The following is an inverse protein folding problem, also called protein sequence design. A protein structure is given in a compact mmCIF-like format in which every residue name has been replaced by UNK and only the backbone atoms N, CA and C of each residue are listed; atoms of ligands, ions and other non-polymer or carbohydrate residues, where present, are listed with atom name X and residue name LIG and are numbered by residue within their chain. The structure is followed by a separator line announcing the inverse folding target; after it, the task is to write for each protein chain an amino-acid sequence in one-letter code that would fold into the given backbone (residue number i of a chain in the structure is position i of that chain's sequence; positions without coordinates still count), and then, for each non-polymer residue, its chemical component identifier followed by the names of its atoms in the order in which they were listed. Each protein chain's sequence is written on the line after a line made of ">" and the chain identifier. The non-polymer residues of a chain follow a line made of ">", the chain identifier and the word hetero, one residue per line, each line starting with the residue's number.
data_IF_135789005771
#
_entry.id   IF_135789005771
#
_cell.length_a   1.000
_cell.length_b   1.000
_cell.length_c   1.000
_cell.angle_alpha   90.00
_cell.angle_beta   90.00
_cell.angle_gamma   90.00
#
_symmetry.space_group_name_H-M   'P 1'
#
loop_
_entity.id
_entity.type
_entity.pdbx_description
1 polymer ?
#
# COMPACT_ATOMS: atom_id res chain seq x y z
N UNK A 1 -3.79 17.31 5.15
CA UNK A 1 -3.24 15.86 4.33
C UNK A 1 -3.93 14.99 5.15
N UNK A 2 -4.90 13.98 4.57
CA UNK A 2 -5.14 12.87 5.75
C UNK A 2 -5.00 11.42 4.55
N UNK A 3 -4.35 10.40 5.32
CA UNK A 3 -3.81 9.21 4.92
C UNK A 3 -5.38 8.77 5.21
N UNK A 4 -6.07 8.13 3.84
CA UNK A 4 -7.20 7.30 4.17
C UNK A 4 -7.15 5.95 4.57
N UNK A 5 -5.94 5.36 4.05
CA UNK A 5 -6.06 3.81 4.86
C UNK A 5 -6.18 3.87 6.54
N UNK A 6 -5.23 5.22 7.10
CA UNK A 6 -5.63 4.90 8.67
C UNK A 6 -6.89 5.62 9.12
N UNK A 7 -7.50 6.53 8.78
CA UNK A 7 -8.85 7.29 8.71
C UNK A 7 -9.73 6.74 8.08
N UNK A 8 -10.16 5.59 8.13
CA UNK A 8 -10.88 4.82 6.39
C UNK A 8 -12.29 5.35 6.93
N UNK A 9 -12.79 6.11 7.45
CA UNK A 9 -14.36 6.36 7.61
C UNK A 9 -14.82 8.23 7.84
N UNK A 10 -15.36 8.51 7.33
CA UNK A 10 -15.89 9.77 6.90
C UNK A 10 -15.58 10.69 8.76
N UNK A 11 -16.19 10.03 10.06
CA UNK A 11 -15.78 10.36 11.00
C UNK A 11 -14.09 10.49 11.33
N UNK A 12 -13.62 9.74 10.98
CA UNK A 12 -12.36 9.63 11.20
C UNK A 12 -11.58 10.76 10.67
N UNK A 13 -11.69 11.03 9.19
CA UNK A 13 -11.50 11.70 8.31
C UNK A 13 -11.97 13.31 8.92
N UNK A 14 -13.26 13.47 9.45
CA UNK A 14 -13.63 14.66 9.75
C UNK A 14 -12.96 14.96 11.20
N UNK A 15 -12.79 14.26 11.90
CA UNK A 15 -11.51 14.25 13.82
C UNK A 15 -10.29 15.04 12.64
N UNK A 16 -9.76 14.03 12.18
CA UNK A 16 -8.70 14.40 11.45
C UNK A 16 -8.34 16.13 11.06
N UNK A 17 -9.29 16.43 10.33
CA UNK A 17 -9.43 17.12 10.26
C UNK A 17 -9.79 18.32 10.61
N UNK A 18 -10.09 18.09 11.58
CA UNK A 18 -10.77 19.34 13.01
C UNK A 18 -9.35 19.37 13.24
N UNK A 19 -8.40 18.61 13.94
CA UNK A 19 -6.97 18.89 15.00
C UNK A 19 -6.33 19.61 13.91
N UNK A 20 -6.03 18.96 12.43
CA UNK A 20 -5.48 19.73 11.66
C UNK A 20 -5.76 21.38 11.61
N UNK A 21 -7.33 21.94 11.44
CA UNK A 21 -7.49 23.03 11.73
C UNK A 21 -7.27 23.77 13.36
N UNK A 22 -7.06 22.92 14.46
CA UNK A 22 -7.01 23.54 15.45
C UNK A 22 -8.61 23.65 16.11
N UNK A 23 -9.03 22.83 15.62
CA UNK A 23 -10.11 22.75 16.24
C UNK A 23 -10.39 20.87 17.43
N UNK A 24 -10.08 21.68 18.49
CA UNK A 24 -10.10 20.50 19.81
C UNK A 24 -11.42 19.62 20.30
N UNK A 25 -13.01 20.51 19.74
CA UNK A 25 -13.83 19.95 21.00
C UNK A 25 -14.48 18.90 19.87
N UNK A 26 -14.18 18.11 19.01
CA UNK A 26 -14.38 16.62 18.61
C UNK A 26 -15.42 15.62 19.50
N UNK A 27 -15.27 15.83 21.07
CA UNK A 27 -16.35 15.17 21.87
C UNK A 27 -17.36 14.89 21.88
N UNK A 28 -18.25 14.08 21.77
CA UNK A 28 -20.10 14.35 21.48
C UNK A 28 -20.11 14.65 20.04
N UNK A 29 -19.73 14.83 19.21
CA UNK A 29 -19.94 15.11 17.84
C UNK A 29 -20.78 14.00 17.15
N UNK A 30 -21.14 14.11 16.36
CA UNK A 30 -21.73 13.35 15.05
C UNK A 30 -20.38 13.82 13.93
N UNK A 31 -20.51 13.02 12.75
CA UNK A 31 -20.34 13.71 11.40
C UNK A 31 -20.62 14.70 10.51
N UNK A 32 -21.98 14.90 11.14
CA UNK A 32 -22.62 16.07 10.21
C UNK A 32 -21.96 17.26 11.02
N UNK A 33 -21.83 17.01 12.16
CA UNK A 33 -21.89 18.22 13.51
C UNK A 33 -20.19 18.73 12.88
N UNK A 34 -19.44 17.70 13.08
CA UNK A 34 -17.76 17.91 12.24
C UNK A 34 -17.83 19.10 11.19
N UNK A 35 -18.43 18.60 10.17
CA UNK A 35 -18.38 18.66 9.09
C UNK A 35 -18.84 20.33 8.97
N UNK A 36 -20.12 21.05 9.69
CA UNK A 36 -20.74 21.97 10.13
C UNK A 36 -19.54 22.90 10.32
N UNK A 37 -18.70 22.69 11.57
CA UNK A 37 -17.97 22.88 12.04
C UNK A 37 -16.66 23.43 11.16
N UNK A 38 -16.06 22.02 9.91
CA UNK A 38 -14.91 22.79 9.47
C UNK A 38 -15.04 23.50 8.07
N UNK A 39 -16.61 22.98 7.81
CA UNK A 39 -17.06 24.51 7.18
C UNK A 39 -17.12 25.56 6.88
N UNK A 40 -17.70 26.62 8.52
CA UNK A 40 -17.52 27.42 9.09
C UNK A 40 -15.95 27.96 9.23
N UNK A 41 -15.40 27.32 9.48
CA UNK A 41 -13.74 27.99 9.50
C UNK A 41 -12.94 27.89 8.24
N UNK A 42 -13.40 26.70 7.25
CA UNK A 42 -12.30 26.94 5.78
C UNK A 42 -13.16 27.59 5.04
N UNK A 43 -14.41 28.12 5.18
CA UNK A 43 -15.23 28.92 4.13
C UNK A 43 -14.57 30.51 4.21
N UNK A 44 -13.99 30.80 5.53
CA UNK A 44 -12.87 32.16 6.14
C UNK A 44 -11.92 31.90 5.02
N UNK A 45 -11.45 31.47 3.96
CA UNK A 45 -10.13 31.35 3.64
C UNK A 45 -10.09 30.52 2.18
N UNK A 46 -9.32 30.06 1.88
CA UNK A 46 -9.19 28.71 0.95
C UNK A 46 -8.55 27.88 1.48
N UNK A 47 -9.35 26.48 1.02
CA UNK A 47 -8.52 25.28 1.72
C UNK A 47 -7.97 24.24 0.53
N UNK A 48 -6.74 23.80 0.62
CA UNK A 48 -6.36 22.43 0.05
C UNK A 48 -6.18 21.17 0.41
N UNK A 49 -6.82 20.15 0.11
CA UNK A 49 -7.19 19.38 0.77
C UNK A 49 -6.39 17.69 0.01
N UNK A 50 -5.71 16.78 0.80
CA UNK A 50 -4.78 15.71 0.01
C UNK A 50 -5.27 14.78 0.44
N UNK A 51 -6.08 13.60 0.35
CA UNK A 51 -6.84 12.17 0.10
C UNK A 51 -5.84 11.46 -0.04
N UNK A 52 -4.75 10.89 0.60
CA UNK A 52 -4.08 9.46 0.19
C UNK A 52 -4.61 8.13 0.15
N UNK A 53 -4.38 7.30 -0.63
CA UNK A 53 -5.06 5.69 -0.67
C UNK A 53 -6.68 5.88 -0.31
N UNK A 54 -7.07 7.14 -1.18
CA UNK A 54 -8.46 7.38 -1.24
C UNK A 54 -9.41 5.99 -1.32
N UNK A 55 -8.86 4.79 -2.00
CA UNK A 55 -9.71 3.61 -2.08
C UNK A 55 -9.81 3.02 -1.29
N UNK A 56 -9.24 3.17 -0.05
CA UNK A 56 -8.97 2.42 1.27
C UNK A 56 -10.73 2.55 2.27
N UNK A 57 -11.38 4.15 1.92
CA UNK A 57 -12.71 4.51 2.45
C UNK A 57 -13.29 3.23 3.00
N UNK A 58 -14.20 3.27 3.92
CA UNK A 58 -15.35 2.14 3.87
C UNK A 58 -16.61 3.24 3.39
N UNK A 59 -16.91 4.41 3.33
CA UNK A 59 -17.35 5.33 2.75
C UNK A 59 -17.22 6.63 2.29
N UNK A 60 -18.02 7.39 1.65
CA UNK A 60 -17.31 8.56 0.87
C UNK A 60 -18.53 9.24 0.93
N UNK A 61 -18.93 9.82 2.15
CA UNK A 61 -19.81 10.87 2.77
C UNK A 61 -18.86 12.23 2.98
N UNK A 62 -17.68 11.90 3.35
CA UNK A 62 -16.79 12.91 3.77
C UNK A 62 -16.46 13.46 2.51
N UNK A 63 -16.53 13.54 0.91
CA UNK A 63 -16.39 14.20 -0.01
C UNK A 63 -17.80 14.61 -0.56
N UNK A 64 -18.68 14.02 -0.44
CA UNK A 64 -20.23 15.20 -0.38
C UNK A 64 -20.11 16.41 0.54
N UNK A 65 -19.83 16.31 1.60
CA UNK A 65 -20.00 17.46 2.31
C UNK A 65 -18.80 18.62 2.17
N UNK A 66 -17.68 17.85 1.62
CA UNK A 66 -16.31 18.88 1.62
C UNK A 66 -16.82 19.49 -0.27
N UNK A 67 -17.46 19.22 -1.00
CA UNK A 67 -18.04 19.36 -2.37
C UNK A 67 -19.13 20.31 -2.52
N UNK A 68 -20.02 20.33 -0.93
CA UNK A 68 -21.06 20.58 -1.37
C UNK A 68 -21.15 22.20 -0.08
N UNK A 69 -20.31 21.75 0.83
CA UNK A 69 -20.29 23.04 2.07
C UNK A 69 -18.74 24.13 2.29
N UNK A 70 -17.83 23.51 1.46
CA UNK A 70 -16.86 24.73 1.22
C UNK A 70 -16.72 24.97 0.29
N UNK A 71 -16.48 26.22 -0.20
CA UNK A 71 -16.29 27.03 -1.35
C UNK A 71 -15.08 27.28 -2.01
N UNK A 72 -14.29 27.18 -1.18
CA UNK A 72 -12.59 27.55 -2.00
C UNK A 72 -11.74 26.78 -1.50
N UNK A 73 -11.91 25.69 -2.64
CA UNK A 73 -11.56 24.21 -2.10
C UNK A 73 -10.81 23.59 -3.10
N UNK A 74 -9.47 23.20 -3.09
CA UNK A 74 -8.50 22.22 -3.88
C UNK A 74 -8.50 20.80 -3.18
N UNK A 75 -8.75 19.77 -4.35
CA UNK A 75 -8.92 18.49 -3.48
C UNK A 75 -7.56 17.83 -4.71
N UNK A 76 -7.29 17.30 -3.80
CA UNK A 76 -6.18 16.11 -4.28
C UNK A 76 -6.52 14.81 -4.10
N UNK A 77 -6.65 13.69 -4.41
CA UNK A 77 -7.26 12.26 -4.70
C UNK A 77 -6.09 11.54 -4.79
N UNK A 78 -5.78 10.59 -4.37
CA UNK A 78 -4.34 9.72 -4.80
C UNK A 78 -4.88 8.16 -4.45
N UNK A 79 -4.93 7.23 -5.49
CA UNK A 79 -5.37 6.35 -5.41
C UNK A 79 -4.68 5.35 -6.48
N UNK A 80 -3.99 4.12 -6.05
CA UNK A 80 -3.36 3.11 -7.14
C UNK A 80 -4.72 2.42 -7.77
N UNK A 81 -5.60 2.37 -7.32
CA UNK A 81 -6.99 1.45 -8.05
C UNK A 81 -7.52 2.65 -9.54
N UNK A 82 -7.52 2.28 -10.47
CA UNK A 82 -7.81 3.06 -11.75
C UNK A 82 -9.77 3.11 -11.41
N UNK A 83 -10.64 2.14 -11.43
CA UNK A 83 -11.49 1.83 -11.58
C UNK A 83 -12.17 2.83 -10.14
N UNK A 84 -11.85 3.37 -8.98
CA UNK A 84 -12.46 3.92 -7.59
C UNK A 84 -13.18 4.88 -8.44
N UNK A 85 -12.79 5.81 -9.10
CA UNK A 85 -13.87 6.71 -9.69
C UNK A 85 -14.94 5.98 -10.23
N UNK A 86 -15.16 5.28 -10.75
CA UNK A 86 -16.42 4.37 -11.21
C UNK A 86 -17.42 4.02 -10.38
N UNK A 87 -16.69 3.32 -9.08
CA UNK A 87 -17.77 2.92 -7.73
C UNK A 87 -18.05 3.90 -7.10
N UNK A 88 -17.78 5.26 -7.31
CA UNK A 88 -18.15 6.54 -5.96
C UNK A 88 -20.00 6.55 -6.63
N UNK A 89 -20.51 6.48 -5.27
CA UNK A 89 -21.55 7.35 -5.73
C UNK A 89 -21.88 8.33 -7.04
N UNK A 90 -23.32 8.46 -7.36
CA UNK A 90 -23.50 8.84 -8.37
C UNK A 90 -23.64 10.69 -8.05
N UNK A 91 -23.81 10.96 -6.72
CA UNK A 91 -24.34 12.15 -6.29
C UNK A 91 -22.57 12.98 -5.91
N UNK A 92 -21.64 11.99 -5.57
CA UNK A 92 -20.01 12.64 -5.51
C UNK A 92 -19.89 12.64 -6.56
N UNK A 93 -20.03 11.43 -7.56
CA UNK A 93 -18.86 11.35 -8.79
C UNK A 93 -19.58 12.57 -9.53
N UNK A 94 -20.90 12.97 -9.82
CA UNK A 94 -21.63 14.17 -10.87
C UNK A 94 -21.27 15.47 -10.44
N UNK A 95 -20.36 15.49 -9.16
CA UNK A 95 -19.82 16.90 -8.92
C UNK A 95 -18.38 16.84 -8.55
N UNK A 96 -17.98 15.49 -8.59
CA UNK A 96 -16.67 15.47 -8.80
C UNK A 96 -15.94 15.34 -10.11
N UNK A 97 -15.40 16.54 -10.49
CA UNK A 97 -15.46 16.56 -12.23
C UNK A 97 -13.49 16.41 -11.77
N UNK A 98 -12.76 15.53 -11.71
CA UNK A 98 -11.14 15.54 -11.86
C UNK A 98 -10.43 15.57 -12.94
N UNK A 99 -9.35 16.29 -12.74
CA UNK A 99 -8.25 15.79 -13.73
C UNK A 99 -7.36 14.91 -13.30
N UNK A 100 -7.43 13.90 -14.28
CA UNK A 100 -6.83 12.94 -13.96
C UNK A 100 -5.28 12.81 -14.26
N UNK A 101 -4.64 12.53 -13.49
CA UNK A 101 -3.17 12.84 -13.66
C UNK A 101 -2.44 10.94 -13.45
N UNK A 102 -1.94 10.69 -14.22
CA UNK A 102 -1.43 8.54 -14.60
C UNK A 102 0.20 9.03 -14.27
N UNK A 103 0.46 8.54 -13.03
CA UNK A 103 1.99 8.43 -12.41
C UNK A 103 2.24 6.79 -12.82
N UNK A 104 3.04 6.88 -13.79
CA UNK A 104 3.29 5.45 -14.95
C UNK A 104 4.77 5.03 -13.91
N UNK A 105 4.59 3.79 -13.68
CA UNK A 105 5.55 3.00 -13.01
C UNK A 105 7.33 3.15 -13.82
N UNK A 106 8.16 3.70 -12.84
CA UNK A 106 9.21 3.82 -13.69
C UNK A 106 10.34 2.57 -14.00
N UNK A 107 10.51 3.37 -15.34
CA UNK A 107 11.57 2.16 -16.12
C UNK A 107 12.37 2.04 -15.54
N UNK A 108 13.57 1.20 -16.12
CA UNK A 108 14.88 0.75 -15.51
C UNK A 108 15.88 2.04 -15.20
N UNK A 109 16.20 2.68 -16.36
CA UNK A 109 17.13 3.62 -15.95
C UNK A 109 16.68 4.83 -15.14
N UNK A 110 15.07 5.17 -15.11
CA UNK A 110 14.75 6.16 -14.07
C UNK A 110 15.32 5.75 -12.80
N UNK A 111 14.57 4.21 -12.86
CA UNK A 111 14.89 3.29 -11.23
C UNK A 111 16.69 3.39 -10.61
N UNK A 112 17.13 3.44 -12.36
CA UNK A 112 18.89 3.50 -11.49
C UNK A 112 19.11 4.74 -11.01
N UNK A 113 18.40 5.50 -11.71
CA UNK A 113 18.91 7.53 -11.32
C UNK A 113 18.53 7.60 -10.13
N UNK A 114 17.21 6.83 -10.19
CA UNK A 114 16.93 7.37 -8.82
C UNK A 114 17.69 7.11 -7.49
N UNK A 115 17.76 5.48 -7.29
CA UNK A 115 18.93 4.73 -6.48
C UNK A 115 20.06 5.60 -6.41
N UNK A 116 20.40 6.02 -7.38
CA UNK A 116 22.20 6.40 -7.38
C UNK A 116 22.13 7.99 -6.85
N UNK A 117 21.07 8.44 -6.89
CA UNK A 117 20.84 10.00 -6.31
C UNK A 117 20.59 9.86 -5.12
N UNK A 118 19.71 8.53 -4.43
CA UNK A 118 19.39 8.53 -3.28
C UNK A 118 20.81 7.80 -2.14
N UNK A 119 21.68 6.98 -2.96
CA UNK A 119 23.07 6.70 -2.46
C UNK A 119 23.61 7.55 -2.53
N UNK A 120 23.93 8.59 -2.84
CA UNK A 120 25.13 9.63 -2.98
C UNK A 120 24.61 10.40 -1.80
N UNK A 121 23.46 10.62 -1.16
CA UNK A 121 22.94 11.50 -0.13
C UNK A 121 23.22 10.76 1.34
N UNK A 122 23.42 9.81 1.21
CA UNK A 122 23.04 8.14 2.13
C UNK A 122 24.50 7.81 2.76
N UNK A 123 25.33 7.75 1.35
CA UNK A 123 26.86 7.05 1.63
C UNK A 123 27.34 7.94 1.38
N UNK A 124 29.18 7.35 1.70
CA UNK A 124 29.72 7.86 1.62
C UNK A 124 30.15 7.40 -0.04
N UNK A 125 31.06 8.63 -1.08
CA UNK A 125 31.40 8.14 -2.38
C UNK A 125 32.55 6.82 -2.33
N UNK A 126 32.18 5.89 -3.06
CA UNK A 126 33.48 4.76 -2.90
C UNK A 126 32.51 3.37 -2.38
N UNK A 127 31.84 3.49 -1.49
CA UNK A 127 31.42 2.37 -0.62
C UNK A 127 30.58 1.41 -1.63
N UNK A 128 30.71 1.70 -2.28
CA UNK A 128 29.56 1.01 -3.23
C UNK A 128 30.47 0.37 -4.00
N UNK A 129 30.68 -0.90 -4.61
CA UNK A 129 31.46 -1.55 -6.00
C UNK A 129 30.14 -1.58 -6.66
N UNK A 130 30.30 -1.55 -8.07
CA UNK A 130 29.86 -1.02 -9.18
C UNK A 130 28.51 -2.67 -9.44
N UNK A 131 29.45 -3.76 -9.20
CA UNK A 131 28.43 -4.86 -9.36
C UNK A 131 27.46 -4.96 -8.45
N UNK A 132 28.06 -4.86 -7.28
CA UNK A 132 26.99 -4.66 -5.63
C UNK A 132 25.49 -3.60 -6.15
N UNK A 133 26.18 -2.37 -6.57
CA UNK A 133 25.01 -1.50 -6.76
C UNK A 133 24.05 -1.66 -7.96
N UNK A 134 25.09 -1.97 -9.03
CA UNK A 134 23.74 -2.77 -9.70
C UNK A 134 22.93 -3.91 -9.66
N UNK A 135 23.77 -4.73 -8.84
CA UNK A 135 22.59 -5.98 -8.66
C UNK A 135 21.21 -5.13 -7.99
N UNK A 136 21.81 -4.40 -6.78
CA UNK A 136 20.36 -3.63 -6.10
C UNK A 136 19.56 -3.09 -7.51
N UNK A 137 19.90 -2.51 -8.23
CA UNK A 137 19.18 -1.48 -9.37
C UNK A 137 18.48 -2.83 -10.17
N UNK A 138 19.10 -3.58 -10.29
CA UNK A 138 18.49 -4.88 -11.37
C UNK A 138 16.98 -5.36 -10.38
N UNK A 139 17.32 -6.03 -9.63
CA UNK A 139 16.54 -6.52 -8.09
C UNK A 139 15.61 -5.34 -8.45
N UNK A 140 15.46 -4.32 -8.09
CA UNK A 140 14.37 -2.77 -7.71
C UNK A 140 13.56 -2.79 -8.80
N UNK A 141 14.44 -3.13 -10.10
CA UNK A 141 13.46 -2.71 -11.51
C UNK A 141 12.73 -3.94 -12.00
N UNK A 142 12.99 -5.46 -11.67
CA UNK A 142 12.72 -6.58 -11.74
C UNK A 142 10.87 -6.85 -10.72
N UNK A 143 11.34 -5.71 -9.70
CA UNK A 143 9.93 -5.89 -8.92
C UNK A 143 9.03 -4.79 -9.00
N UNK A 144 10.03 -3.82 -9.85
CA UNK A 144 9.12 -2.38 -9.95
C UNK A 144 8.91 -1.25 -8.84
N UNK A 145 9.54 -1.67 -8.00
CA UNK A 145 9.37 -0.88 -6.50
C UNK A 145 10.75 -0.58 -6.14
N UNK A 146 10.41 0.64 -6.35
CA UNK A 146 11.50 1.96 -5.57
C UNK A 146 12.01 1.48 -4.24
N UNK A 147 10.62 1.34 -3.21
CA UNK A 147 10.57 1.46 -1.80
C UNK A 147 11.46 -0.33 -1.42
N UNK A 148 11.51 -1.31 -2.17
CA UNK A 148 12.04 -2.35 -1.83
C UNK A 148 13.68 -2.23 -2.46
N UNK A 149 13.70 -1.35 -3.72
CA UNK A 149 15.47 -0.80 -3.89
C UNK A 149 15.95 -0.21 -2.70
N UNK A 150 15.13 0.76 -2.09
CA UNK A 150 15.68 1.65 -0.76
C UNK A 150 16.12 0.78 0.46
N UNK A 151 15.40 -0.22 0.45
CA UNK A 151 15.41 -0.77 1.18
C UNK A 151 16.63 -1.82 1.45
N UNK A 152 16.54 -2.52 0.03
CA UNK A 152 18.29 -3.43 -0.28
C UNK A 152 19.21 -2.07 -0.06
N UNK A 153 19.09 -1.26 -0.54
CA UNK A 153 20.55 -0.17 -0.15
C UNK A 153 20.82 -0.06 0.97
N UNK A 154 19.89 -0.14 2.10
CA UNK A 154 20.17 0.14 3.38
C UNK A 154 20.79 -1.08 4.18
N UNK A 155 19.91 -2.42 3.89
CA UNK A 155 20.24 -3.89 4.42
C UNK A 155 21.19 -4.33 4.25
N UNK A 156 22.00 -3.94 3.05
CA UNK A 156 23.27 -4.54 2.66
C UNK A 156 24.22 -3.92 3.08
N UNK A 157 24.19 -2.07 3.66
CA UNK A 157 24.92 -1.59 4.20
C UNK A 157 24.78 -2.05 5.83
N UNK A 158 23.72 -2.79 6.44
CA UNK A 158 24.08 -3.13 7.72
C UNK A 158 24.30 -4.80 7.84
N UNK A 159 24.51 -5.52 6.67
CA UNK A 159 25.58 -6.43 6.79
C UNK A 159 27.21 -6.07 6.38
N UNK A 160 27.40 -5.71 5.38
CA UNK A 160 28.84 -4.66 5.41
C UNK A 160 29.05 -4.22 6.94
N UNK A 161 28.73 -3.56 7.52
CA UNK A 161 29.04 -3.19 9.14
C UNK A 161 28.64 -4.37 10.04
N UNK A 162 28.41 -5.00 9.78
CA UNK A 162 28.24 -6.38 10.59
C UNK A 162 29.71 -6.90 10.39
N UNK A 163 30.13 -7.58 9.50
CA UNK A 163 31.62 -8.09 8.87
C UNK A 163 32.56 -6.37 9.18
N UNK A 164 32.79 -5.60 9.32
CA UNK A 164 33.82 -4.30 9.60
C UNK A 164 34.01 -3.93 8.33
N UNK A 165 33.03 -4.12 7.13
CA UNK A 165 33.80 -3.84 5.86
C UNK A 165 33.69 -2.55 5.33
N UNK A 166 34.29 -2.03 4.70
CA UNK A 166 34.86 -0.38 4.30
C UNK A 166 33.97 -0.42 2.79
N UNK A 167 33.34 -1.93 2.23
CA UNK A 167 32.88 -1.55 1.16
C UNK A 167 31.62 -2.32 0.38
N UNK A 168 30.98 -2.32 0.26
CA UNK A 168 29.50 -2.88 -0.05
C UNK A 168 29.57 -3.84 -1.12
N UNK A 169 29.75 -5.03 -0.91
CA UNK A 169 30.31 -6.34 -2.33
C UNK A 169 28.57 -7.08 -2.29
N UNK A 170 28.90 -7.68 -3.24
CA UNK A 170 27.60 -8.83 -4.14
C UNK A 170 27.44 -9.54 -2.71
N UNK A 171 27.82 -9.73 -2.18
CA UNK A 171 27.57 -11.04 -1.00
C UNK A 171 26.62 -10.30 -0.19
N UNK A 172 26.84 -9.01 0.28
CA UNK A 172 26.10 -8.04 1.29
C UNK A 172 24.61 -8.12 0.72
N UNK A 173 24.94 -7.68 -0.52
CA UNK A 173 23.04 -7.36 -1.56
C UNK A 173 22.40 -8.66 -1.41
N UNK A 174 22.97 -9.65 -1.51
CA UNK A 174 22.77 -11.43 -1.64
C UNK A 174 21.97 -11.61 -0.28
N UNK A 175 22.60 -11.32 0.73
CA UNK A 175 21.86 -11.45 1.80
C UNK A 175 20.81 -10.40 2.27
N UNK A 176 20.86 -9.61 1.71
CA UNK A 176 19.64 -8.27 1.89
C UNK A 176 18.38 -9.01 1.09
N UNK A 177 18.91 -9.51 -0.04
CA UNK A 177 17.62 -10.27 -0.45
C UNK A 177 16.76 -11.36 0.43
N UNK A 178 17.57 -11.91 1.27
CA UNK A 178 16.71 -12.82 2.21
C UNK A 178 15.67 -12.20 3.43
N UNK A 179 16.05 -11.11 3.55
CA UNK A 179 15.31 -9.89 4.40
C UNK A 179 13.88 -9.36 3.20
N UNK A 180 14.11 -9.60 2.04
CA UNK A 180 13.31 -8.78 1.13
C UNK A 180 11.87 -9.28 1.50
N UNK A 181 11.48 -10.55 1.43
CA UNK A 181 10.06 -10.94 1.82
C UNK A 181 9.57 -10.64 3.19
N UNK A 182 10.39 -10.56 3.81
CA UNK A 182 10.31 -9.95 5.43
C UNK A 182 9.74 -8.65 5.29
N UNK A 183 10.46 -7.51 4.64
CA UNK A 183 10.02 -6.68 4.49
C UNK A 183 9.20 -6.15 3.87
N UNK A 184 8.65 -6.45 2.46
CA UNK A 184 7.30 -7.07 1.41
C UNK A 184 5.99 -7.10 2.82
N UNK A 185 6.79 -8.15 3.67
CA UNK A 185 5.11 -8.54 4.82
C UNK A 185 5.03 -7.27 5.24
N UNK A 186 6.45 -6.83 6.34
CA UNK A 186 6.44 -5.24 6.99
C UNK A 186 5.54 -4.08 6.20
N UNK A 187 5.95 -4.00 5.08
CA UNK A 187 5.04 -3.11 4.56
C UNK A 187 3.47 -3.67 4.17
N UNK A 188 2.94 -4.75 4.56
CA UNK A 188 2.10 -5.17 4.73
C UNK A 188 1.51 -4.83 6.25
N UNK A 189 2.31 -3.92 7.03
CA UNK A 189 1.72 -4.04 8.66
C UNK A 189 0.44 -3.20 8.24
N UNK A 190 0.02 -2.30 7.41
CA UNK A 190 -2.06 -2.67 7.48
C UNK A 190 -2.58 -3.87 7.09
N UNK A 191 -2.03 -5.41 6.65
CA UNK A 191 -2.97 -6.14 6.76
C UNK A 191 -3.34 -6.72 8.50
N UNK A 192 -4.23 -6.87 8.73
CA UNK A 192 -4.70 -7.31 9.93
C UNK A 192 -4.41 -8.78 10.11
N UNK A 193 -4.19 -8.75 11.77
CA UNK A 193 -3.01 -10.14 11.86
C UNK A 193 -3.56 -11.53 11.49
N UNK A 194 -4.82 -11.38 11.15
CA UNK A 194 -5.50 -12.66 10.22
C UNK A 194 -5.68 -13.02 8.64
N UNK A 195 -4.73 -11.62 8.23
CA UNK A 195 -4.65 -11.69 6.44
C UNK A 195 -2.89 -11.80 6.63
N UNK A 196 -2.36 -11.23 7.87
CA UNK A 196 -0.72 -11.39 7.76
C UNK A 196 -1.16 -13.38 8.01
N UNK A 197 -1.92 -13.68 9.06
CA UNK A 197 -1.58 -15.32 8.97
C UNK A 197 -2.13 -16.49 7.74
N UNK A 198 -3.48 -15.65 7.04
CA UNK A 198 -3.32 -16.06 5.97
C UNK A 198 -2.39 -16.44 4.64
N UNK A 199 -1.77 -15.29 4.76
CA UNK A 199 -0.71 -15.05 3.94
C UNK A 199 0.42 -16.05 4.46
N UNK A 200 0.99 -16.14 5.27
CA UNK A 200 1.88 -17.43 5.93
C UNK A 200 1.72 -18.43 5.62
N UNK A 201 0.36 -18.86 5.49
CA UNK A 201 -0.13 -20.28 5.06
C UNK A 201 0.18 -20.50 3.58
N UNK A 202 -0.19 -19.57 2.66
CA UNK A 202 0.09 -19.49 1.22
C UNK A 202 1.33 -19.40 1.13
N UNK A 203 2.38 -18.89 1.46
CA UNK A 203 3.76 -18.96 1.26
C UNK A 203 4.38 -20.42 2.10
N UNK A 204 4.07 -20.77 2.78
CA UNK A 204 3.82 -22.83 3.27
C UNK A 204 3.46 -23.48 2.28
N UNK A 205 2.51 -22.83 1.47
CA UNK A 205 1.65 -23.77 1.13
C UNK A 205 1.23 -23.44 -0.70
N UNK A 206 2.19 -22.95 -1.39
CA UNK A 206 1.67 -22.53 -2.75
C UNK A 206 1.76 -22.77 -3.90
N UNK A 207 0.71 -23.12 -4.73
CA UNK A 207 -0.45 -23.65 -5.34
C UNK A 207 -1.11 -24.81 -5.26
N UNK A 208 -1.75 -24.65 -3.97
CA UNK A 208 -2.74 -25.48 -3.60
C UNK A 208 -3.84 -24.48 -4.07
N UNK A 209 -5.13 -25.40 -4.07
CA UNK A 209 -6.45 -24.88 -4.39
C UNK A 209 -6.84 -24.16 -3.07
N UNK A 210 -7.99 -22.97 -3.24
CA UNK A 210 -8.02 -22.30 -2.41
C UNK A 210 -9.17 -22.94 -1.32
N UNK A 211 -9.81 -23.91 -1.40
CA UNK A 211 -10.31 -24.79 -0.65
C UNK A 211 -9.00 -25.65 0.42
N UNK A 212 -8.53 -26.13 -0.08
CA UNK A 212 -7.32 -27.23 0.98
C UNK A 212 -6.78 -26.09 1.11
N UNK A 213 -6.20 -24.63 1.02
CA UNK A 213 -5.82 -24.06 2.01
C UNK A 213 -6.86 -22.85 3.10
N UNK A 214 -7.96 -23.47 2.82
CA UNK A 214 -9.21 -22.92 3.32
C UNK A 214 -9.18 -23.66 5.28
N UNK A 215 -8.98 -25.38 4.74
CA UNK A 215 -8.69 -26.60 5.58
C UNK A 215 -7.58 -26.52 6.37
N UNK A 216 -6.30 -26.07 5.81
CA UNK A 216 -5.23 -25.66 6.47
C UNK A 216 -5.48 -24.59 7.40
N UNK A 217 -6.16 -23.64 6.61
CA UNK A 217 -6.26 -22.37 7.71
C UNK A 217 -7.01 -22.59 9.16
N UNK A 218 -7.81 -23.72 8.79
CA UNK A 218 -8.83 -24.26 9.96
C UNK A 218 -8.68 -24.85 10.99
N UNK A 219 -7.13 -25.82 10.26
CA UNK A 219 -6.52 -26.95 10.91
C UNK A 219 -5.60 -26.09 12.06
N UNK A 220 -4.97 -24.75 11.69
CA UNK A 220 -4.31 -23.78 12.18
C UNK A 220 -4.86 -23.07 13.03
N UNK A 221 -5.90 -23.24 13.03
CA UNK A 221 -6.58 -22.47 14.27
C UNK A 221 -7.53 -20.62 13.91
N UNK A 222 -8.06 -20.73 12.72
CA UNK A 222 -7.99 -19.65 11.91
C UNK A 222 -9.80 -19.75 12.05
N UNK A 223 -10.27 -18.68 12.47
CA UNK A 223 -11.85 -18.31 12.87
C UNK A 223 -13.09 -18.40 12.28
N UNK A 224 -12.21 -17.66 10.95
CA UNK A 224 -13.39 -17.00 9.75
C UNK A 224 -14.14 -17.77 9.06
N UNK A 225 -15.00 -17.55 8.60
CA UNK A 225 -15.60 -18.06 7.35
C UNK A 225 -15.34 -17.89 5.90
N UNK A 226 -15.33 -19.26 5.00
CA UNK A 226 -14.87 -19.66 3.77
C UNK A 226 -15.19 -18.32 3.19
N UNK A 227 -16.10 -17.59 2.96
CA UNK A 227 -16.43 -16.16 2.64
C UNK A 227 -15.58 -15.08 2.98
N UNK A 228 -15.08 -15.06 4.20
CA UNK A 228 -14.34 -14.04 4.36
C UNK A 228 -12.98 -14.64 4.35
N UNK A 229 -12.22 -15.95 4.17
CA UNK A 229 -11.49 -16.12 4.10
C UNK A 229 -10.96 -16.03 2.18
N UNK A 230 -11.93 -15.98 1.22
CA UNK A 230 -12.10 -15.90 0.20
C UNK A 230 -11.55 -14.58 -0.24
N UNK A 231 -12.79 -13.47 0.03
CA UNK A 231 -12.24 -11.91 0.20
C UNK A 231 -10.94 -11.31 0.67
N UNK A 232 -10.15 -12.16 1.64
CA UNK A 232 -9.23 -11.75 2.26
C UNK A 232 -8.27 -12.48 1.00
N UNK A 233 -8.26 -13.53 0.57
CA UNK A 233 -7.55 -13.83 -0.50
C UNK A 233 -7.92 -12.90 -1.32
N UNK A 234 -8.85 -12.79 -2.13
CA UNK A 234 -9.18 -11.58 -3.18
C UNK A 234 -8.43 -10.32 -2.97
N UNK A 235 -8.56 -9.51 -1.82
CA UNK A 235 -7.28 -8.31 -1.29
C UNK A 235 -6.07 -8.87 -1.28
N UNK A 236 -5.33 -9.77 -1.08
CA UNK A 236 -4.00 -10.34 -1.18
C UNK A 236 -3.67 -10.19 -2.82
N UNK A 237 -4.45 -10.71 -3.51
CA UNK A 237 -4.31 -11.02 -4.43
C UNK A 237 -4.24 -9.33 -5.79
N UNK A 238 -4.97 -8.69 -5.06
CA UNK A 238 -5.25 -7.05 -5.59
C UNK A 238 -4.24 -6.13 -5.57
N UNK A 239 -4.03 -6.51 -4.11
CA UNK A 239 -2.40 -6.36 -3.44
C UNK A 239 -1.32 -6.22 -3.79
N UNK A 240 -1.35 -7.28 -4.90
CA UNK A 240 -0.36 -8.09 -5.99
C UNK A 240 0.71 -8.96 -4.73
N UNK A 241 0.81 -9.51 -3.76
CA UNK A 241 0.95 -10.26 -2.62
C UNK A 241 0.86 -11.70 -3.16
N UNK A 242 -0.33 -12.01 -3.31
CA UNK A 242 -0.46 -13.56 -4.17
C UNK A 242 -0.89 -13.54 -5.95
N UNK A 243 -0.70 -14.67 -6.11
CA UNK A 243 -1.07 -14.59 -7.50
C UNK A 243 -2.25 -15.78 -8.03
N UNK A 244 -3.32 -15.74 -8.46
CA UNK A 244 -4.63 -16.31 -7.99
C UNK A 244 -4.91 -16.40 -9.57
N UNK A 245 -4.64 -17.88 -9.96
CA UNK A 245 -5.26 -18.46 -11.18
C UNK A 245 -6.29 -19.60 -11.22
N UNK A 246 -7.40 -19.02 -12.27
CA UNK A 246 -8.82 -19.64 -12.14
C UNK A 246 -8.29 -20.93 -12.89
N UNK A 247 -9.16 -22.39 -12.77
CA UNK A 247 -8.78 -23.55 -13.45
C UNK A 247 -9.79 -24.46 -13.28
N UNK A 248 -10.73 -24.59 -14.53
CA UNK A 248 -11.99 -25.12 -15.37
C UNK A 248 -11.10 -26.93 -14.75
N UNK A 249 -11.71 -27.65 -13.60
CA UNK A 249 -11.88 -28.96 -13.78
C UNK A 249 -13.28 -29.87 -13.76
N UNK A 250 -13.39 -31.18 -13.89
CA UNK A 250 -14.82 -31.91 -13.62
C UNK A 250 -15.40 -31.65 -12.72
N UNK A 251 -15.24 -30.81 -12.22
CA UNK A 251 -15.71 -30.54 -10.48
C UNK A 251 -16.44 -29.04 -10.00
N UNK A 252 -15.73 -27.78 -11.28
CA UNK A 252 -16.77 -26.53 -11.78
C UNK A 252 -15.54 -26.19 -11.37
N UNK A 253 -15.80 -24.30 -11.46
CA UNK A 253 -14.00 -23.84 -11.48
C UNK A 253 -13.35 -23.54 -10.14
N UNK A 254 -12.27 -24.40 -9.98
CA UNK A 254 -11.74 -23.89 -8.78
C UNK A 254 -10.52 -22.61 -8.85
N UNK A 255 -10.39 -22.07 -7.87
CA UNK A 255 -9.10 -20.75 -7.70
C UNK A 255 -7.59 -21.61 -7.02
N UNK A 256 -6.85 -21.64 -7.64
CA UNK A 256 -4.73 -21.99 -7.61
C UNK A 256 -4.86 -20.64 -6.88
N UNK A 257 -4.07 -20.86 -5.47
CA UNK A 257 -3.44 -19.48 -4.83
C UNK A 257 -2.19 -19.55 -5.14
N UNK A 258 -1.24 -19.09 -5.38
CA UNK A 258 0.26 -18.83 -5.75
C UNK A 258 0.94 -18.21 -5.35
N UNK A 259 2.03 -18.14 -4.23
CA UNK A 259 2.83 -17.09 -4.08
C UNK A 259 3.02 -16.40 -4.78
N UNK A 260 3.18 -15.39 -4.92
CA UNK A 260 3.91 -14.51 -6.49
C UNK A 260 5.47 -14.42 -5.82
N UNK A 261 6.04 -15.65 -6.56
CA UNK A 261 7.78 -15.56 -7.07
C UNK A 261 8.15 -14.42 -7.57
N UNK A 262 8.76 -13.71 -6.53
CA UNK A 262 9.63 -12.79 -7.41
C UNK A 262 10.58 -13.90 -8.48
N UNK A 263 10.15 -13.75 -9.83
CA UNK A 263 10.78 -14.60 -10.55
C UNK A 263 12.18 -14.25 -10.91
N UNK A 264 13.06 -15.33 -10.26
CA UNK A 264 14.73 -15.12 -10.42
C UNK A 264 15.28 -14.76 -11.77
#
# INVERSE_FOLDING_TARGET
>A
YVNCWQKNTSFKIAVDICEQIGFRFVQNKNTTELFKVISKILNESSAVFVFDEIDKVDDTDFLYHLLEEIYKKTMILITNYKSWLDELDERVRSRLTPQLIEFKQYNAKETASILKSRSLIAFREGVWSDEAFNLVVKKAGELRDIRSGLFLLKESVYFAEEKAKRKIEVEDVEKAFSKLDDFTIKNSEDLSDETKFIYSIIKEHSGKKIGDLFEIYKEKGGESSYKTFQRKIKKLSENKFISTKKQMGEGGNTTIVEKKLTEF
#
